data_IF_021582040400
#
_entry.id   IF_021582040400
#
_cell.length_a   1.000
_cell.length_b   1.000
_cell.length_c   1.000
_cell.angle_alpha   90.00
_cell.angle_beta   90.00
_cell.angle_gamma   90.00
#
_symmetry.space_group_name_H-M   'P 1'
#
loop_
_entity.id
_entity.type
_entity.pdbx_description
1 polymer ?
#
# COMPACT_ATOMS: atom_id res chain seq x y z
N UNK A 1 9.23 -13.15 10.84
CA UNK A 1 9.34 -13.80 9.68
C UNK A 1 8.67 -12.64 8.59
N UNK A 2 8.70 -12.95 7.03
CA UNK A 2 8.56 -11.75 5.97
C UNK A 2 7.39 -12.33 5.31
N UNK A 3 6.71 -12.25 5.52
CA UNK A 3 5.20 -13.04 5.41
C UNK A 3 4.40 -12.45 3.82
N UNK A 4 5.57 -10.89 3.58
CA UNK A 4 4.75 -9.90 2.40
C UNK A 4 5.27 -10.59 1.20
N UNK A 5 6.53 -11.16 0.91
CA UNK A 5 6.76 -11.67 -0.74
C UNK A 5 6.68 -12.66 -1.05
N UNK A 6 5.39 -14.06 -0.41
CA UNK A 6 5.07 -15.09 -0.40
C UNK A 6 3.32 -14.32 -1.13
N UNK A 7 3.16 -13.31 -0.85
CA UNK A 7 1.95 -12.70 -0.87
C UNK A 7 1.88 -12.14 -2.24
N UNK A 8 3.15 -11.47 -2.00
CA UNK A 8 3.28 -10.01 -3.07
C UNK A 8 3.42 -11.31 -4.80
N UNK A 9 4.20 -12.30 -4.58
CA UNK A 9 4.56 -13.09 -5.28
C UNK A 9 2.82 -14.15 -6.19
N UNK A 10 1.98 -14.23 -4.78
CA UNK A 10 0.60 -14.85 -5.35
C UNK A 10 0.07 -13.86 -5.68
N UNK A 11 0.07 -12.56 -5.80
CA UNK A 11 -0.88 -11.61 -6.62
C UNK A 11 -0.35 -11.52 -7.56
N UNK A 12 0.74 -11.50 -7.59
CA UNK A 12 1.82 -10.93 -8.84
C UNK A 12 1.55 -11.77 -10.19
N UNK A 13 1.78 -13.38 -9.81
CA UNK A 13 1.28 -14.36 -10.76
C UNK A 13 0.01 -14.60 -11.29
N UNK A 14 -1.11 -14.84 -10.16
CA UNK A 14 -2.55 -14.42 -10.62
C UNK A 14 -2.78 -13.30 -11.34
N UNK A 15 -2.22 -11.99 -10.78
CA UNK A 15 -2.41 -10.62 -12.14
C UNK A 15 -1.63 -11.40 -13.69
N UNK A 16 -0.86 -12.08 -13.44
CA UNK A 16 -0.35 -12.08 -14.85
C UNK A 16 -1.38 -12.92 -15.51
N UNK A 17 -1.66 -14.05 -14.73
CA UNK A 17 -2.48 -14.94 -15.63
C UNK A 17 -3.95 -14.40 -16.17
N UNK A 18 -4.71 -13.87 -15.12
CA UNK A 18 -5.83 -12.70 -15.28
C UNK A 18 -5.39 -11.92 -16.86
N UNK A 19 -4.55 -11.20 -16.81
CA UNK A 19 -3.88 -10.68 -17.92
C UNK A 19 -3.58 -11.52 -19.42
N UNK A 20 -2.94 -12.59 -18.79
CA UNK A 20 -2.65 -13.26 -20.34
C UNK A 20 -4.21 -14.19 -20.66
N UNK A 21 -5.23 -14.65 -20.24
CA UNK A 21 -6.98 -14.61 -19.87
C UNK A 21 -7.34 -13.74 -20.78
N UNK A 22 -7.17 -12.41 -20.81
CA UNK A 22 -7.66 -11.43 -20.72
C UNK A 22 -7.46 -11.17 -22.45
N UNK A 23 -5.79 -11.01 -22.36
CA UNK A 23 -4.88 -11.23 -24.15
C UNK A 23 -5.43 -12.20 -24.84
N UNK A 24 -5.97 -13.45 -24.45
CA UNK A 24 -6.56 -14.65 -25.40
C UNK A 24 -7.95 -14.67 -25.66
N UNK A 25 -8.56 -13.65 -24.92
CA UNK A 25 -10.11 -13.60 -25.25
C UNK A 25 -10.29 -12.99 -26.08
N UNK A 26 -11.24 -13.68 -27.15
CA UNK A 26 -11.43 -13.26 -28.27
C UNK A 26 -13.03 -12.44 -28.50
N UNK A 27 -13.19 -11.08 -29.10
CA UNK A 27 -14.13 -10.32 -28.90
C UNK A 27 -15.36 -11.56 -29.55
N UNK A 28 -16.47 -11.57 -28.92
CA UNK A 28 -17.82 -12.27 -29.30
C UNK A 28 -18.37 -11.40 -30.06
N UNK A 29 -18.41 -10.14 -30.02
CA UNK A 29 -19.76 -9.56 -30.91
C UNK A 29 -18.87 -7.88 -31.17
N UNK A 30 -19.53 -7.37 -32.44
CA UNK A 30 -18.94 -6.26 -33.11
C UNK A 30 -19.25 -4.97 -31.94
N UNK A 31 -17.99 -4.44 -31.74
CA UNK A 31 -18.48 -2.94 -31.18
C UNK A 31 -19.34 -1.89 -31.32
N UNK A 32 -20.26 -1.59 -30.79
CA UNK A 32 -21.35 -0.76 -31.20
C UNK A 32 -20.67 0.82 -30.79
N UNK A 33 -20.76 1.57 -31.30
CA UNK A 33 -19.73 3.08 -31.87
C UNK A 33 -20.64 3.39 -31.00
N UNK A 34 -22.43 3.63 -30.44
CA UNK A 34 -22.94 4.86 -29.69
C UNK A 34 -23.05 4.51 -28.40
N UNK A 35 -22.89 3.49 -27.79
CA UNK A 35 -22.67 2.82 -26.54
C UNK A 35 -21.70 1.96 -25.71
N UNK A 36 -21.95 1.89 -24.81
CA UNK A 36 -20.88 1.33 -24.24
C UNK A 36 -20.80 -0.01 -24.40
N UNK A 37 -19.79 -0.94 -24.88
CA UNK A 37 -20.09 -2.24 -25.18
C UNK A 37 -20.29 -2.94 -23.46
N UNK A 38 -21.28 -3.54 -23.61
CA UNK A 38 -21.63 -4.29 -21.65
C UNK A 38 -20.43 -5.68 -22.54
N UNK A 39 -19.82 -5.84 -21.63
CA UNK A 39 -18.59 -6.45 -21.52
C UNK A 39 -19.44 -8.37 -21.35
N UNK A 40 -20.35 -8.67 -21.10
CA UNK A 40 -20.93 -9.38 -21.13
C UNK A 40 -21.95 -10.30 -22.79
N UNK A 41 -21.67 -9.29 -23.42
CA UNK A 41 -22.11 -9.28 -24.99
C UNK A 41 -20.39 -9.40 -25.62
N UNK A 42 -19.64 -8.90 -25.29
CA UNK A 42 -18.55 -8.55 -26.02
C UNK A 42 -17.40 -9.61 -25.58
N UNK A 43 -17.25 -10.43 -24.19
CA UNK A 43 -16.22 -11.12 -23.39
C UNK A 43 -17.01 -12.15 -22.70
N UNK A 44 -15.99 -13.65 -22.98
CA UNK A 44 -16.52 -14.50 -22.66
C UNK A 44 -16.66 -14.40 -21.05
N UNK A 45 -17.09 -15.64 -20.41
CA UNK A 45 -17.49 -15.66 -19.37
C UNK A 45 -16.41 -15.93 -18.01
N UNK A 46 -15.31 -16.67 -18.60
CA UNK A 46 -13.91 -16.44 -17.75
C UNK A 46 -12.76 -15.02 -17.40
N UNK A 47 -12.82 -13.84 -18.45
CA UNK A 47 -12.17 -12.51 -18.27
C UNK A 47 -13.40 -12.21 -17.02
N UNK A 48 -14.70 -11.95 -17.25
CA UNK A 48 -15.15 -11.60 -16.79
C UNK A 48 -15.50 -12.00 -15.23
N UNK A 49 -15.28 -13.12 -14.72
CA UNK A 49 -15.38 -13.68 -13.62
C UNK A 49 -14.07 -13.89 -13.09
N UNK A 50 -13.08 -13.74 -13.77
CA UNK A 50 -11.66 -13.49 -12.86
C UNK A 50 -11.62 -12.14 -12.45
N UNK A 51 -12.03 -11.03 -13.55
CA UNK A 51 -11.87 -9.15 -12.99
C UNK A 51 -12.78 -9.49 -11.88
N UNK A 52 -14.25 -10.08 -11.35
CA UNK A 52 -15.01 -10.06 -10.39
C UNK A 52 -14.36 -10.21 -9.04
N UNK A 53 -13.54 -11.58 -9.53
CA UNK A 53 -13.27 -11.81 -8.44
C UNK A 53 -11.84 -11.32 -7.88
N UNK A 54 -11.20 -10.59 -9.02
CA UNK A 54 -10.34 -9.68 -8.68
C UNK A 54 -10.47 -8.68 -8.19
N UNK A 55 -11.13 -8.20 -8.62
CA UNK A 55 -11.43 -6.45 -8.17
C UNK A 55 -12.26 -6.93 -6.50
N UNK A 56 -13.54 -7.82 -6.51
CA UNK A 56 -14.60 -7.96 -5.50
C UNK A 56 -13.54 -8.49 -4.50
N UNK A 57 -12.71 -9.52 -4.30
CA UNK A 57 -11.41 -9.94 -3.33
C UNK A 57 -10.77 -8.97 -2.50
N UNK A 58 -10.24 -7.61 -3.89
CA UNK A 58 -9.47 -6.71 -3.14
C UNK A 58 -10.09 -5.90 -2.41
N UNK A 59 -11.82 -5.45 -3.00
CA UNK A 59 -12.03 -4.36 -2.35
C UNK A 59 -12.48 -4.78 -0.95
N UNK A 60 -12.96 -6.43 -0.68
CA UNK A 60 -13.48 -6.46 0.65
C UNK A 60 -12.08 -6.52 1.81
N UNK A 61 -10.68 -7.46 1.40
CA UNK A 61 -9.66 -6.95 1.66
C UNK A 61 -9.60 -5.74 2.33
N UNK A 62 -9.81 -4.59 1.47
CA UNK A 62 -9.45 -3.19 2.19
C UNK A 62 -10.81 -2.45 3.41
N UNK A 63 -11.93 -3.17 2.52
CA UNK A 63 -13.39 -2.56 3.30
C UNK A 63 -13.09 -3.27 4.96
N UNK A 64 -12.85 -4.40 4.94
CA UNK A 64 -12.61 -5.34 6.04
C UNK A 64 -11.25 -4.92 6.93
N UNK A 65 -9.61 -4.80 6.61
CA UNK A 65 -9.05 -4.17 6.89
C UNK A 65 -9.09 -2.95 7.44
N UNK A 66 -9.88 -1.96 6.52
CA UNK A 66 -10.18 -0.45 7.32
C UNK A 66 -11.29 -0.69 8.38
N UNK A 67 -12.99 -1.04 8.24
CA UNK A 67 -13.40 -1.51 9.52
C UNK A 67 -12.54 -2.09 10.54
N UNK A 68 -11.83 -2.99 10.68
CA UNK A 68 -11.41 -3.68 11.95
C UNK A 68 -10.17 -2.65 11.88
N UNK A 69 -9.49 -1.91 11.11
CA UNK A 69 -8.66 -0.91 11.84
C UNK A 69 -9.04 0.25 12.51
N UNK A 70 -10.60 0.75 12.48
CA UNK A 70 -11.15 1.73 13.20
C UNK A 70 -11.40 1.27 14.13
N UNK A 71 -12.26 -0.54 14.31
CA UNK A 71 -12.49 -0.94 15.42
C UNK A 71 -11.48 -1.05 16.63
N UNK A 72 -9.92 -1.39 16.22
CA UNK A 72 -9.34 -1.17 16.98
C UNK A 72 -8.36 -0.20 17.34
N UNK A 73 -8.55 1.23 16.85
CA UNK A 73 -7.53 2.24 16.88
C UNK A 73 -8.76 2.79 17.15
N UNK A 74 -9.80 3.14 17.43
CA UNK A 74 -11.08 4.22 18.02
C UNK A 74 -10.35 5.39 19.01
N UNK A 75 -9.20 5.40 19.94
CA UNK A 75 -8.31 6.04 20.74
C UNK A 75 -7.95 7.37 19.69
N UNK A 76 -7.42 6.88 18.31
CA UNK A 76 -6.52 7.44 17.60
C UNK A 76 -7.56 8.72 16.54
N UNK A 77 -8.05 9.66 16.70
CA UNK A 77 -9.61 10.22 16.04
C UNK A 77 -9.22 10.20 14.67
N UNK A 78 -7.39 10.58 14.17
CA UNK A 78 -7.29 10.71 12.64
C UNK A 78 -7.06 9.30 11.93
N UNK A 79 -7.00 8.27 13.21
CA UNK A 79 -6.59 7.14 12.09
C UNK A 79 -8.06 6.52 12.26
N UNK A 80 -8.97 7.02 13.42
CA UNK A 80 -10.88 6.61 12.92
C UNK A 80 -11.23 7.16 11.93
N UNK A 81 -11.12 8.15 11.84
CA UNK A 81 -11.77 9.02 10.63
C UNK A 81 -11.17 8.79 9.36
N UNK A 82 -9.84 8.46 9.17
CA UNK A 82 -9.20 8.37 8.00
C UNK A 82 -10.10 6.43 7.80
N UNK A 83 -9.69 5.92 8.48
CA UNK A 83 -10.08 4.41 7.75
C UNK A 83 -11.98 4.19 7.54
N UNK A 84 -12.61 5.48 8.48
CA UNK A 84 -14.10 4.92 7.95
C UNK A 84 -14.31 5.91 6.97
N UNK A 85 -13.68 6.75 6.56
CA UNK A 85 -14.00 7.36 4.84
C UNK A 85 -13.59 6.21 4.26
N UNK A 86 -12.62 5.31 4.63
CA UNK A 86 -11.88 4.87 3.29
C UNK A 86 -12.83 2.97 3.09
N UNK A 87 -13.75 2.81 4.16
CA UNK A 87 -15.01 2.02 4.84
C UNK A 87 -15.60 2.49 3.46
N UNK A 88 -16.41 3.89 4.32
CA UNK A 88 -17.69 4.44 3.25
C UNK A 88 -17.26 4.55 2.22
N UNK A 89 -15.98 5.13 1.64
CA UNK A 89 -15.87 5.32 0.05
C UNK A 89 -15.80 3.65 -0.52
N UNK A 90 -15.33 2.46 -0.10
CA UNK A 90 -15.23 1.50 -0.35
C UNK A 90 -16.71 0.87 -0.82
N UNK A 91 -17.90 1.56 0.24
CA UNK A 91 -19.06 0.93 0.34
C UNK A 91 -20.16 1.35 -0.69
N UNK A 92 -19.28 2.93 -0.92
CA UNK A 92 -20.23 3.59 -1.94
C UNK A 92 -19.92 2.96 -3.54
N UNK A 93 -18.78 2.59 -3.57
CA UNK A 93 -17.80 2.20 -4.60
C UNK A 93 -18.52 0.68 -4.92
N UNK A 94 -18.94 -0.16 -4.35
CA UNK A 94 -19.61 -1.28 -4.21
C UNK A 94 -21.43 -1.05 -4.11
N UNK A 95 -21.85 0.38 -3.71
CA UNK A 95 -23.32 0.45 -3.63
C UNK A 95 -24.05 0.70 -5.03
N UNK A 96 -22.68 1.35 -5.60
CA UNK A 96 -22.89 2.35 -7.04
C UNK A 96 -23.15 0.86 -7.97
N UNK A 97 -23.02 0.02 -8.06
CA UNK A 97 -23.48 -0.51 -8.83
C UNK A 97 -24.68 -1.64 -8.15
N UNK A 98 -25.75 -1.39 -7.29
CA UNK A 98 -26.67 -2.05 -6.44
C UNK A 98 -27.79 -0.70 -6.81
N UNK A 99 -27.14 0.69 -7.41
CA UNK A 99 -27.88 1.84 -7.73
C UNK A 99 -28.26 2.35 -9.24
N UNK A 100 -27.19 1.63 -10.00
CA UNK A 100 -27.63 1.47 -11.56
C UNK A 100 -28.93 1.35 -11.81
N UNK A 101 -30.38 1.16 -11.43
CA UNK A 101 -31.08 0.64 -11.79
C UNK A 101 -32.60 1.71 -11.26
N UNK A 102 -31.95 2.97 -10.46
CA UNK A 102 -32.99 4.03 -10.08
C UNK A 102 -32.36 5.73 -10.78
N UNK A 103 -31.04 5.74 -11.32
CA UNK A 103 -30.33 7.08 -11.46
C UNK A 103 -30.13 7.06 -12.92
N UNK A 104 -30.09 7.40 -14.18
CA UNK A 104 -29.68 8.03 -15.63
C UNK A 104 -28.40 6.80 -15.24
N UNK A 105 -28.40 5.70 -16.47
CA UNK A 105 -27.60 4.48 -16.35
C UNK A 105 -26.14 5.34 -16.42
N UNK A 106 -26.07 6.06 -16.83
CA UNK A 106 -24.52 6.46 -17.49
C UNK A 106 -23.91 7.27 -16.48
N UNK A 107 -24.68 8.64 -16.58
CA UNK A 107 -24.35 10.19 -15.39
C UNK A 107 -24.30 9.78 -14.05
N UNK A 108 -25.45 8.57 -13.13
CA UNK A 108 -25.62 8.39 -12.03
C UNK A 108 -24.56 7.66 -12.10
N UNK A 109 -23.92 6.40 -11.98
CA UNK A 109 -23.16 5.73 -12.15
C UNK A 109 -21.16 6.53 -11.98
N UNK A 110 -21.54 6.93 -12.74
CA UNK A 110 -19.75 7.82 -12.87
C UNK A 110 -19.52 8.53 -11.69
N UNK A 111 -21.17 9.06 -11.82
CA UNK A 111 -21.03 10.39 -10.67
C UNK A 111 -20.76 9.84 -9.00
N UNK A 112 -21.14 8.66 -8.69
CA UNK A 112 -21.05 8.03 -7.92
C UNK A 112 -19.73 7.14 -7.44
N UNK A 113 -19.45 6.84 -8.67
CA UNK A 113 -17.89 6.11 -9.10
C UNK A 113 -16.82 7.45 -8.58
N UNK A 114 -16.98 7.98 -9.46
CA UNK A 114 -15.79 9.51 -8.70
C UNK A 114 -16.40 9.72 -7.53
N UNK A 115 -17.48 9.59 -6.95
CA UNK A 115 -17.56 10.47 -5.49
C UNK A 115 -17.09 9.81 -4.78
N UNK A 116 -16.95 8.06 -4.82
CA UNK A 116 -16.69 6.58 -3.81
C UNK A 116 -14.73 7.00 -3.80
N UNK A 117 -15.02 6.80 -4.81
CA UNK A 117 -13.20 7.26 -5.02
C UNK A 117 -11.96 8.26 -4.52
N UNK A 118 -13.01 9.54 -4.52
CA UNK A 118 -12.60 10.70 -4.10
C UNK A 118 -12.47 10.84 -2.45
N UNK A 119 -13.65 10.07 -1.82
CA UNK A 119 -14.04 9.57 -0.14
C UNK A 119 -13.12 8.77 0.27
N UNK A 120 -12.55 7.95 -0.58
CA UNK A 120 -11.91 6.58 -0.64
C UNK A 120 -10.42 7.26 -0.52
N UNK A 121 -10.23 8.07 -1.37
CA UNK A 121 -8.84 9.08 -1.40
C UNK A 121 -8.34 9.92 -0.32
N UNK A 122 -9.22 10.57 -0.16
CA UNK A 122 -9.36 11.79 0.74
C UNK A 122 -9.01 11.11 2.28
N UNK A 123 -10.02 9.82 2.81
CA UNK A 123 -9.52 8.92 4.05
C UNK A 123 -8.26 8.08 3.85
N UNK A 124 -7.57 7.93 2.92
CA UNK A 124 -6.15 7.21 2.87
C UNK A 124 -5.42 8.41 3.22
N UNK A 125 -5.49 9.62 2.81
CA UNK A 125 -4.70 10.81 2.82
C UNK A 125 -4.55 11.52 4.08
N UNK A 126 -6.21 11.18 5.07
CA UNK A 126 -6.08 11.04 6.15
C UNK A 126 -5.24 10.52 7.09
N UNK A 127 -5.36 8.82 6.71
CA UNK A 127 -4.55 7.42 7.57
C UNK A 127 -3.32 8.24 7.20
N UNK A 128 -2.64 8.51 6.38
CA UNK A 128 -0.69 8.92 5.51
C UNK A 128 -0.69 10.02 5.92
N UNK A 129 -0.99 11.04 7.00
CA UNK A 129 -0.36 12.09 7.33
C UNK A 129 0.80 11.91 8.06
N UNK A 130 1.34 13.12 8.35
CA UNK A 130 3.16 12.62 8.67
C UNK A 130 3.19 11.79 9.60
N UNK A 131 3.87 10.51 9.93
CA UNK A 131 4.56 9.97 10.58
C UNK A 131 5.38 10.85 11.53
N UNK A 132 5.09 11.10 12.52
CA UNK A 132 5.56 11.40 13.96
C UNK A 132 6.71 10.61 13.70
N UNK A 133 7.74 10.28 13.11
CA UNK A 133 8.78 9.65 13.59
C UNK A 133 8.99 10.38 15.04
N UNK A 134 9.00 8.65 15.88
CA UNK A 134 9.07 9.15 17.10
C UNK A 134 11.31 9.44 17.16
N UNK A 135 11.62 10.19 17.27
CA UNK A 135 13.17 10.20 17.36
C UNK A 135 13.64 9.07 17.94
N UNK A 136 14.14 8.32 17.77
CA UNK A 136 14.35 6.91 18.02
C UNK A 136 15.59 7.19 19.22
N UNK A 137 15.34 7.93 19.91
CA UNK A 137 15.79 8.10 21.26
C UNK A 137 17.35 6.90 21.27
N UNK A 138 18.04 6.91 20.44
CA UNK A 138 19.32 6.78 20.93
C UNK A 138 19.86 6.82 22.06
N UNK A 139 19.23 6.42 22.72
CA UNK A 139 20.29 6.40 24.44
C UNK A 139 21.43 5.72 23.81
N UNK A 140 22.46 6.92 23.14
CA UNK A 140 23.64 6.65 23.75
C UNK A 140 23.72 6.76 24.99
N UNK A 141 23.63 5.60 25.64
CA UNK A 141 24.29 5.94 26.72
C UNK A 141 26.31 6.09 26.66
N UNK A 142 25.98 7.91 27.04
CA UNK A 142 27.24 8.23 27.52
C UNK A 142 26.90 7.81 29.00
N UNK A 143 28.00 6.51 28.80
CA UNK A 143 28.82 6.10 30.24
C UNK A 143 30.30 6.27 28.87
N UNK A 144 31.31 7.01 29.55
CA UNK A 144 31.30 7.56 30.95
C UNK A 144 31.65 6.68 31.57
N UNK A 145 32.27 5.67 31.36
CA UNK A 145 33.65 5.07 32.44
C UNK A 145 34.78 5.75 31.44
N UNK A 146 34.93 6.65 31.89
CA UNK A 146 36.17 6.75 33.06
C UNK A 146 36.66 5.46 33.76
N UNK A 147 38.04 5.00 32.94
CA UNK A 147 39.09 4.46 32.97
C UNK A 147 40.33 4.58 31.96
N UNK A 148 41.58 4.98 32.40
CA UNK A 148 42.85 5.03 31.50
C UNK A 148 43.41 6.25 31.01
N UNK A 149 43.90 7.22 31.54
CA UNK A 149 44.33 7.89 30.95
C UNK A 149 46.25 6.87 30.78
N UNK A 150 46.33 6.60 29.63
CA UNK A 150 47.65 6.30 29.72
C UNK A 150 48.63 7.31 28.72
N UNK A 151 49.26 7.91 29.78
CA UNK A 151 50.31 9.17 28.89
C UNK A 151 50.89 8.28 27.51
N UNK A 152 50.47 9.31 26.54
CA UNK A 152 51.27 8.81 25.56
C UNK A 152 52.88 9.51 25.94
N UNK A 153 53.76 8.90 26.14
CA UNK A 153 54.85 9.10 25.96
C UNK A 153 55.89 9.22 25.26
N UNK A 154 55.98 10.70 24.94
CA UNK A 154 57.15 11.47 24.03
C UNK A 154 58.36 10.66 23.94
N UNK A 155 58.50 10.08 22.58
CA UNK A 155 59.94 9.29 22.11
C UNK A 155 60.94 10.02 22.35
N UNK A 156 62.26 10.52 23.09
CA UNK A 156 63.24 10.87 23.17
C UNK A 156 64.58 10.39 21.56
N UNK A 157 64.94 11.29 21.43
CA UNK A 157 66.03 10.74 20.20
C UNK A 157 67.43 10.12 20.91
N UNK A 158 67.35 8.75 20.84
CA UNK A 158 68.49 8.36 21.31
C UNK A 158 69.99 9.20 19.94
N UNK A 159 70.69 9.49 20.56
CA UNK A 159 71.95 10.03 20.26
C UNK A 159 73.05 8.83 20.41
N UNK A 160 73.58 8.40 19.39
CA UNK A 160 75.27 8.18 18.88
C UNK A 160 75.96 7.16 20.09
N UNK A 161 75.96 6.05 19.09
CA UNK A 161 76.55 4.74 19.48
C UNK A 161 78.05 5.25 18.69
N UNK A 162 79.41 6.13 19.24
CA UNK A 162 80.44 6.25 19.45
C UNK A 162 80.76 4.43 20.01
N UNK A 163 81.08 3.87 18.70
CA UNK A 163 82.22 2.83 19.09
C UNK A 163 83.22 3.25 18.51
N UNK A 164 84.40 3.57 19.42
CA UNK A 164 85.98 3.55 19.85
C UNK A 164 86.54 2.09 19.58
N UNK A 165 87.08 1.83 18.75
CA UNK A 165 88.31 1.14 18.29
C UNK A 165 88.55 0.49 16.70
N UNK A 166 89.76 1.05 16.55
CA UNK A 166 91.07 1.26 16.29
C UNK A 166 91.71 2.74 16.39
#
# INVERSE_FOLDING_TARGET
RRWGDPTAWAVALFGAFAAGVMATATFTSSLPHDQLAQGSHVLGVLPRVLAAVASGGGALVVFAGAAYSAVRRRHERRLLFGNLLIAAGTALLGASGLLNSVFDAMTGFAVMLVLGITVLFAGFLVASGPLRRRPRLSLVTDGSSASEGRGVATFPPSRAGEHQQT
#
